data_IF_478772260204
#
_entry.id   IF_478772260204
#
_cell.length_a   1.000
_cell.length_b   1.000
_cell.length_c   1.000
_cell.angle_alpha   90.00
_cell.angle_beta   90.00
_cell.angle_gamma   90.00
#
_symmetry.space_group_name_H-M   'P 1'
#
loop_
_entity.id
_entity.type
_entity.pdbx_description
1 polymer ?
#
# COMPACT_ATOMS: atom_id res chain seq x y z
N UNK A 1 4.29 -2.11 -18.82
CA UNK A 1 3.05 -3.05 -18.57
C UNK A 1 3.12 -4.34 -18.82
N UNK A 2 4.22 -5.27 -19.53
CA UNK A 2 3.84 -6.38 -19.55
C UNK A 2 4.31 -7.71 -18.43
N UNK A 3 4.68 -6.85 -17.15
CA UNK A 3 5.64 -7.77 -16.51
C UNK A 3 4.23 -7.91 -15.01
N UNK A 4 3.59 -7.54 -15.17
CA UNK A 4 2.34 -7.63 -13.91
C UNK A 4 1.11 -8.52 -15.02
N UNK A 5 1.55 -8.98 -16.01
CA UNK A 5 -0.04 -9.65 -15.82
C UNK A 5 0.66 -11.22 -15.84
N UNK A 6 -0.78 -11.56 -14.50
CA UNK A 6 -0.31 -12.98 -14.27
C UNK A 6 0.86 -13.27 -13.19
N UNK A 7 1.26 -12.17 -12.71
CA UNK A 7 2.45 -12.53 -12.01
C UNK A 7 2.50 -13.13 -10.39
N UNK A 8 1.00 -12.89 -10.30
CA UNK A 8 -0.05 -13.64 -8.84
C UNK A 8 -1.24 -14.57 -9.27
N UNK A 9 -1.15 -15.20 -10.09
CA UNK A 9 -2.16 -15.77 -10.47
C UNK A 9 -2.29 -17.19 -9.51
N UNK A 10 -3.55 -17.16 -9.40
CA UNK A 10 -3.79 -18.51 -8.52
C UNK A 10 -3.26 -18.44 -7.29
N UNK A 11 -2.61 -16.79 -6.74
CA UNK A 11 -2.73 -17.04 -5.14
C UNK A 11 -3.56 -16.00 -5.05
N UNK A 12 -4.28 -15.74 -3.07
CA UNK A 12 -4.69 -15.07 -2.50
C UNK A 12 -4.02 -13.91 -2.63
N UNK A 13 -4.87 -12.91 -2.10
CA UNK A 13 -4.38 -11.50 -2.42
C UNK A 13 -5.45 -10.76 -1.64
N UNK A 14 -5.10 -9.89 -0.66
CA UNK A 14 -6.40 -8.76 0.34
C UNK A 14 -5.60 -7.29 -0.56
N UNK A 15 -6.72 -6.68 -0.61
CA UNK A 15 -6.69 -5.47 -0.85
C UNK A 15 -7.34 -4.56 0.36
N UNK A 16 -6.38 -4.04 0.70
CA UNK A 16 -6.30 -2.78 2.07
C UNK A 16 -7.15 -1.42 1.31
N UNK A 17 -8.21 -0.57 1.55
CA UNK A 17 -8.64 0.19 1.58
C UNK A 17 -8.39 1.13 2.50
N UNK A 18 -8.41 2.62 2.73
CA UNK A 18 -8.05 3.46 3.71
C UNK A 18 -9.58 4.05 4.64
N UNK A 19 -10.39 2.77 4.35
CA UNK A 19 -11.13 3.23 5.82
C UNK A 19 -11.36 3.00 6.72
N UNK A 20 -12.38 4.10 8.22
CA UNK A 20 -11.84 3.41 9.49
C UNK A 20 -11.98 1.81 9.97
N UNK A 21 -12.44 1.03 9.38
CA UNK A 21 -12.41 -0.28 9.81
C UNK A 21 -11.40 -1.07 9.90
N UNK A 22 -9.91 -0.23 8.86
CA UNK A 22 -8.91 -0.60 9.10
C UNK A 22 -8.07 -0.67 10.90
N UNK A 23 -8.59 0.55 11.60
CA UNK A 23 -8.21 0.76 12.38
C UNK A 23 -8.44 -0.44 13.91
N UNK A 24 -9.76 -1.64 13.43
CA UNK A 24 -10.00 -2.67 14.26
C UNK A 24 -9.39 -3.46 13.76
N UNK A 25 -8.74 -3.81 12.39
CA UNK A 25 -8.28 -4.95 12.02
C UNK A 25 -6.87 -5.09 12.47
N UNK A 26 -6.36 -6.58 12.98
CA UNK A 26 -4.95 -6.88 12.90
C UNK A 26 -4.26 -6.90 11.75
N UNK A 27 -3.81 -6.47 11.08
CA UNK A 27 -3.09 -6.57 9.67
C UNK A 27 -1.69 -6.75 9.59
N UNK A 28 -1.35 -7.45 10.52
CA UNK A 28 0.42 -8.41 11.14
C UNK A 28 -0.34 -9.62 9.99
N UNK A 29 -1.47 -10.03 10.08
CA UNK A 29 -1.61 -11.51 9.86
C UNK A 29 -1.57 -11.95 8.45
N UNK A 30 -1.07 -10.51 7.49
CA UNK A 30 -1.45 -10.72 6.42
C UNK A 30 0.12 -10.28 5.33
N UNK A 31 1.06 -10.40 6.29
CA UNK A 31 2.39 -10.13 6.12
C UNK A 31 2.60 -10.91 4.97
N UNK A 32 2.47 -12.27 5.21
CA UNK A 32 2.70 -13.10 3.90
C UNK A 32 2.25 -13.11 2.79
N UNK A 33 1.15 -12.47 2.54
CA UNK A 33 0.43 -12.60 1.18
C UNK A 33 0.38 -11.18 0.71
N UNK A 34 -0.06 -11.45 -0.68
CA UNK A 34 -0.32 -10.59 -1.93
C UNK A 34 -1.22 -9.49 -1.31
N UNK A 35 -0.40 -8.36 -0.80
CA UNK A 35 -1.12 -6.82 -0.62
C UNK A 35 -0.96 -5.92 -1.14
N UNK A 36 -2.36 -5.59 -1.71
CA UNK A 36 -2.45 -4.10 -2.01
C UNK A 36 -3.18 -2.92 -1.92
N UNK A 37 -2.35 -1.86 -1.53
CA UNK A 37 -2.77 -0.98 -0.35
C UNK A 37 -3.04 -0.02 -1.02
N UNK A 38 -3.37 1.12 -0.75
CA UNK A 38 -3.77 1.93 -1.35
C UNK A 38 -3.71 3.37 -0.85
N UNK A 39 -3.83 4.95 -1.30
CA UNK A 39 -3.75 6.10 -0.45
C UNK A 39 -3.25 6.21 0.49
N UNK A 40 -4.52 6.78 1.56
CA UNK A 40 -3.99 6.94 3.36
C UNK A 40 -3.22 5.80 3.67
N UNK A 41 -3.08 5.05 3.12
CA UNK A 41 -2.27 3.67 4.40
C UNK A 41 -0.77 4.12 4.71
N UNK A 42 -0.26 4.53 4.43
CA UNK A 42 1.07 5.29 4.83
C UNK A 42 0.81 5.66 6.17
N UNK A 43 -0.67 6.14 6.71
CA UNK A 43 -0.58 6.67 8.12
C UNK A 43 -0.44 5.26 8.86
N UNK A 44 -0.61 4.51 8.81
CA UNK A 44 -0.60 2.79 9.22
C UNK A 44 0.63 2.38 8.95
N UNK A 45 1.70 2.72 8.43
CA UNK A 45 2.69 1.87 8.19
C UNK A 45 3.65 2.01 9.24
N UNK A 46 3.90 3.07 10.11
CA UNK A 46 4.57 3.07 10.73
C UNK A 46 4.11 1.88 12.15
N UNK A 47 2.80 1.95 12.22
CA UNK A 47 2.19 0.59 13.04
C UNK A 47 2.86 -0.84 12.77
N UNK A 48 3.20 -1.38 11.99
CA UNK A 48 3.26 -2.68 11.04
C UNK A 48 4.82 -2.46 10.85
N UNK A 49 5.00 -3.90 10.94
CA UNK A 49 6.76 -4.44 11.22
C UNK A 49 6.53 -4.79 9.45
N UNK A 50 5.78 -4.77 8.35
CA UNK A 50 6.15 -5.13 6.94
C UNK A 50 5.48 -4.43 5.93
N UNK A 51 5.54 -3.91 4.87
CA UNK A 51 5.25 -3.20 3.57
C UNK A 51 4.30 -3.95 2.72
N UNK A 52 3.17 -3.55 2.31
CA UNK A 52 2.39 -4.00 1.55
C UNK A 52 3.33 -4.12 -0.48
N UNK A 53 2.89 -5.27 -0.93
CA UNK A 53 3.13 -5.65 -2.13
C UNK A 53 3.11 -4.93 -3.06
N UNK A 54 2.30 -4.50 -3.01
CA UNK A 54 1.87 -2.93 -4.23
C UNK A 54 1.20 -1.87 -2.91
N UNK A 55 1.75 -0.86 -3.46
CA UNK A 55 1.19 0.32 -2.52
C UNK A 55 0.80 1.40 -3.67
N UNK A 56 -0.26 2.12 -3.78
CA UNK A 56 -0.62 2.55 -5.17
C UNK A 56 -1.91 3.89 -4.40
N UNK A 57 -1.29 5.37 -5.26
CA UNK A 57 -1.81 6.10 -5.07
C UNK A 57 -2.38 7.26 -6.10
N UNK A 58 -3.34 7.21 -5.82
CA UNK A 58 -4.68 7.83 -6.95
C UNK A 58 -4.35 9.25 -7.34
N UNK A 59 -4.36 9.90 -5.92
CA UNK A 59 -3.92 11.35 -5.97
C UNK A 59 -2.50 11.78 -5.44
N UNK A 60 -1.68 12.27 -6.12
CA UNK A 60 -0.70 12.55 -6.11
C UNK A 60 -0.37 13.94 -4.83
N UNK A 61 -1.07 14.74 -4.81
CA UNK A 61 -1.47 15.63 -3.99
C UNK A 61 -1.33 15.60 -2.79
N UNK A 62 -1.82 14.48 -1.74
CA UNK A 62 -1.40 14.02 -0.58
C UNK A 62 -0.27 13.58 -0.88
N UNK A 63 0.52 12.96 -1.78
CA UNK A 63 1.56 12.28 -1.52
C UNK A 63 2.79 13.23 -1.58
N UNK A 64 2.45 14.75 -2.38
CA UNK A 64 3.44 15.72 -2.48
C UNK A 64 3.39 16.47 -1.35
N UNK A 65 2.59 16.40 -0.85
CA UNK A 65 2.25 17.25 0.64
C UNK A 65 2.82 16.96 1.60
N UNK A 66 2.50 15.26 1.78
CA UNK A 66 3.51 14.67 2.67
C UNK A 66 4.95 14.44 2.82
N UNK A 67 5.77 14.05 1.45
CA UNK A 67 6.68 13.70 0.78
C UNK A 67 7.73 14.18 1.81
N UNK A 68 7.60 15.53 2.26
CA UNK A 68 8.52 15.91 3.31
C UNK A 68 8.77 14.61 4.64
N UNK A 69 7.43 14.23 4.81
CA UNK A 69 7.50 13.26 6.19
C UNK A 69 7.39 12.33 5.88
N UNK A 70 7.56 11.08 4.50
CA UNK A 70 7.88 10.12 3.56
C UNK A 70 8.50 10.02 2.01
N UNK A 71 9.67 10.47 2.43
CA UNK A 71 10.35 10.23 1.32
C UNK A 71 10.59 9.64 0.46
N UNK A 72 10.03 8.35 0.20
CA UNK A 72 9.12 7.18 -0.46
C UNK A 72 8.38 7.64 -1.42
N UNK A 73 7.56 8.02 -1.29
CA UNK A 73 6.45 8.79 -2.05
C UNK A 73 7.13 10.17 -3.35
N UNK A 74 8.33 10.23 -3.03
CA UNK A 74 8.97 11.38 -4.29
C UNK A 74 9.38 10.18 -5.25
N UNK A 75 8.77 9.40 -5.56
CA UNK A 75 9.35 8.44 -6.72
C UNK A 75 8.98 9.43 -7.87
N UNK A 76 9.70 9.53 -8.90
CA UNK A 76 8.94 9.63 -10.74
C UNK A 76 8.11 8.67 -11.26
N UNK A 77 7.14 9.16 -10.99
CA UNK A 77 5.61 8.14 -11.98
C UNK A 77 6.18 8.04 -13.54
N UNK A 78 6.08 6.71 -13.73
CA UNK A 78 6.86 6.19 -14.62
C UNK A 78 5.59 5.49 -15.64
#
# INVERSE_FOLDING_TARGET
MKTLRNKHYGKPAVLIGGGPSINKMDLNKYKDHITIACNGFYLKMEDLEWSPTYYTVEDPLPAKDNSKKYPQFNQPQK
#
